data_IF_850104577177
#
_entry.id   IF_850104577177
#
_cell.length_a   1.000
_cell.length_b   1.000
_cell.length_c   1.000
_cell.angle_alpha   90.00
_cell.angle_beta   90.00
_cell.angle_gamma   90.00
#
_symmetry.space_group_name_H-M   'P 1'
#
loop_
_entity.id
_entity.type
_entity.pdbx_description
1 polymer ?
#
# COMPACT_ATOMS: atom_id res chain seq x y z
N UNK A 1 -4.20 46.48 -25.65
CA UNK A 1 -4.97 45.60 -24.61
C UNK A 1 -5.10 44.51 -24.93
N UNK A 2 -5.43 44.03 -26.20
CA UNK A 2 -6.21 42.51 -26.17
C UNK A 2 -5.40 41.14 -25.92
N UNK A 3 -3.91 41.44 -26.93
CA UNK A 3 -3.05 40.74 -26.57
C UNK A 3 -2.49 40.26 -24.78
N UNK A 4 -2.50 41.45 -24.04
CA UNK A 4 -2.34 41.41 -22.65
C UNK A 4 -3.11 40.72 -22.02
N UNK A 5 -4.55 40.84 -22.35
CA UNK A 5 -5.60 39.34 -21.66
C UNK A 5 -5.00 38.26 -21.93
N UNK A 6 -5.18 37.96 -23.22
CA UNK A 6 -4.95 36.73 -23.80
C UNK A 6 -3.68 36.04 -23.00
N UNK A 7 -2.55 36.78 -22.89
CA UNK A 7 -1.09 36.14 -22.16
C UNK A 7 -1.48 36.16 -20.40
N UNK A 8 -2.14 37.14 -19.95
CA UNK A 8 -3.07 36.93 -18.82
C UNK A 8 -3.70 35.93 -18.03
N UNK A 9 -4.87 35.32 -19.36
CA UNK A 9 -5.58 33.87 -19.03
C UNK A 9 -4.57 32.86 -19.59
N UNK A 10 -4.02 32.65 -20.34
CA UNK A 10 -3.37 31.60 -20.10
C UNK A 10 -1.93 31.42 -19.39
N UNK A 11 -1.53 32.32 -18.49
CA UNK A 11 -1.05 31.91 -17.11
C UNK A 11 -1.89 31.20 -16.05
N UNK A 12 -2.86 32.46 -16.20
CA UNK A 12 -3.69 31.64 -14.77
C UNK A 12 -4.07 30.22 -15.09
N UNK A 13 -4.30 29.56 -16.66
CA UNK A 13 -5.07 28.68 -16.75
C UNK A 13 -3.72 27.49 -16.63
N UNK A 14 -2.29 27.89 -16.84
CA UNK A 14 -1.38 26.82 -16.22
C UNK A 14 -0.77 26.71 -15.10
N UNK A 15 -1.35 27.75 -14.01
CA UNK A 15 -0.83 27.60 -12.69
C UNK A 15 -1.97 26.50 -12.11
N UNK A 16 -2.58 26.33 -12.58
CA UNK A 16 -4.05 25.42 -11.54
C UNK A 16 -3.74 23.75 -12.33
N UNK A 17 -2.85 23.72 -13.35
CA UNK A 17 -2.73 22.37 -14.01
C UNK A 17 -1.71 21.95 -13.10
N UNK A 18 -0.53 22.73 -12.70
CA UNK A 18 1.18 22.80 -12.33
C UNK A 18 0.85 22.14 -10.63
N UNK A 19 -0.29 22.81 -9.97
CA UNK A 19 -0.33 22.44 -8.41
C UNK A 19 -1.41 21.20 -8.35
N UNK A 20 -2.06 20.10 -9.51
CA UNK A 20 -2.60 19.22 -9.31
C UNK A 20 -1.89 17.73 -9.35
N UNK A 21 -0.93 17.81 -10.01
CA UNK A 21 0.55 16.96 -10.22
C UNK A 21 1.70 16.81 -9.53
N UNK A 22 1.68 17.55 -8.92
CA UNK A 22 2.61 17.21 -7.35
C UNK A 22 1.84 17.08 -5.93
N UNK A 23 0.38 17.00 -6.04
CA UNK A 23 0.05 16.41 -4.75
C UNK A 23 -0.24 15.15 -4.75
N UNK A 24 -0.22 14.68 -6.07
CA UNK A 24 -0.27 13.60 -6.24
C UNK A 24 1.31 12.89 -6.18
N UNK A 25 1.52 13.01 -6.94
CA UNK A 25 3.17 12.52 -6.18
C UNK A 25 4.21 12.55 -5.28
N UNK A 26 3.98 13.43 -4.44
CA UNK A 26 4.29 13.41 -3.21
C UNK A 26 3.59 12.83 -2.27
N UNK A 27 1.95 12.49 -2.03
CA UNK A 27 1.55 11.42 -1.71
C UNK A 27 1.88 9.93 -1.65
N UNK A 28 2.04 9.64 -2.83
CA UNK A 28 2.90 8.03 -3.65
C UNK A 28 4.11 8.36 -2.55
N UNK A 29 4.98 9.15 -3.00
CA UNK A 29 6.63 9.30 -2.37
C UNK A 29 5.97 9.47 -0.86
N UNK A 30 5.61 10.04 -0.10
CA UNK A 30 5.00 9.75 1.33
C UNK A 30 5.28 8.06 1.48
N UNK A 31 4.07 7.90 1.31
CA UNK A 31 3.53 6.43 1.54
C UNK A 31 4.82 5.45 1.12
N UNK A 32 5.48 5.45 0.20
CA UNK A 32 6.77 4.88 -0.39
C UNK A 32 7.55 5.14 0.86
N UNK A 33 7.68 6.14 1.63
CA UNK A 33 8.90 6.48 2.63
C UNK A 33 8.55 5.74 4.10
N UNK A 34 7.44 6.17 4.14
CA UNK A 34 7.18 5.22 5.31
C UNK A 34 6.69 3.60 5.48
N UNK A 35 6.18 3.11 4.29
CA UNK A 35 5.76 1.64 3.94
C UNK A 35 7.39 1.26 3.85
N UNK A 36 8.76 1.66 3.42
CA UNK A 36 10.09 1.52 3.59
C UNK A 36 10.29 1.46 4.79
N UNK A 37 10.06 2.60 5.56
CA UNK A 37 10.92 2.58 7.09
C UNK A 37 9.80 1.83 8.00
N UNK A 38 8.58 1.04 7.80
CA UNK A 38 7.97 0.26 8.34
C UNK A 38 8.16 -1.38 8.33
N UNK A 39 8.22 -1.63 6.87
CA UNK A 39 9.43 -2.88 6.59
C UNK A 39 10.46 -2.94 7.18
N UNK A 40 11.23 -2.13 7.35
CA UNK A 40 12.41 -2.17 7.90
C UNK A 40 11.99 -2.49 9.91
N UNK A 41 11.34 -1.34 10.53
CA UNK A 41 10.74 -1.83 11.48
C UNK A 41 10.34 -3.24 12.10
N UNK A 42 9.46 -3.89 10.72
CA UNK A 42 8.60 -5.67 11.05
C UNK A 42 9.76 -5.91 10.16
N UNK A 43 10.87 -6.20 10.12
CA UNK A 43 12.10 -6.83 9.77
C UNK A 43 12.96 -6.64 11.04
N UNK A 44 13.09 -5.51 11.69
CA UNK A 44 13.77 -5.48 12.77
C UNK A 44 13.29 -6.50 13.98
N UNK A 45 11.93 -6.36 14.18
CA UNK A 45 11.24 -7.06 15.51
C UNK A 45 11.36 -8.48 15.33
N UNK A 46 11.68 -9.31 14.11
CA UNK A 46 11.84 -10.57 14.33
C UNK A 46 13.33 -11.10 14.02
N UNK A 47 14.55 -10.04 13.98
CA UNK A 47 15.89 -10.32 13.39
C UNK A 47 16.22 -11.22 14.31
N UNK A 48 16.10 -11.41 15.51
CA UNK A 48 16.79 -12.70 16.21
C UNK A 48 15.96 -13.60 16.74
N UNK A 49 14.90 -13.78 15.93
CA UNK A 49 14.09 -14.99 15.78
C UNK A 49 14.81 -16.02 15.20
N UNK A 50 14.76 -17.18 15.56
CA UNK A 50 15.06 -18.63 14.85
C UNK A 50 14.10 -19.67 14.14
N UNK A 51 13.81 -19.94 13.33
CA UNK A 51 13.03 -20.79 13.30
C UNK A 51 13.61 -22.17 12.60
N UNK A 52 13.30 -23.53 13.52
CA UNK A 52 14.04 -24.91 13.46
C UNK A 52 13.10 -25.60 12.69
N UNK A 53 11.19 -25.74 12.71
CA UNK A 53 10.77 -26.00 12.00
C UNK A 53 9.62 -25.13 11.71
N UNK A 54 8.41 -25.68 10.61
CA UNK A 54 7.74 -24.98 9.82
C UNK A 54 7.20 -23.99 10.64
N UNK A 55 6.48 -24.06 11.74
CA UNK A 55 5.94 -23.99 12.90
C UNK A 55 5.96 -22.36 12.95
N UNK A 56 7.21 -22.71 13.21
CA UNK A 56 8.17 -21.43 13.84
C UNK A 56 8.34 -20.11 12.73
N UNK A 57 8.56 -21.00 11.27
CA UNK A 57 8.40 -19.70 10.41
C UNK A 57 7.40 -19.22 9.88
N UNK A 58 6.08 -19.58 10.09
CA UNK A 58 4.77 -19.42 10.10
C UNK A 58 4.69 -18.35 11.25
N UNK A 59 5.10 -18.52 12.46
CA UNK A 59 5.00 -17.73 13.41
C UNK A 59 5.65 -16.10 12.76
N UNK A 60 6.70 -16.15 12.54
CA UNK A 60 7.97 -15.11 12.08
C UNK A 60 6.83 -14.58 10.94
N UNK A 61 6.58 -15.14 10.36
CA UNK A 61 5.97 -13.87 9.04
C UNK A 61 4.82 -13.69 10.06
N UNK A 62 3.80 -13.88 10.14
CA UNK A 62 2.49 -13.76 10.96
C UNK A 62 3.28 -12.38 11.82
N UNK A 63 4.20 -12.35 12.29
CA UNK A 63 4.66 -11.71 13.65
C UNK A 63 5.28 -9.95 12.84
N UNK A 64 5.72 -10.59 11.50
CA UNK A 64 6.24 -9.61 10.83
C UNK A 64 5.35 -9.04 10.16
N UNK A 65 4.14 -9.23 9.63
CA UNK A 65 3.12 -8.91 8.63
C UNK A 65 2.20 -7.63 10.36
N UNK A 66 2.40 -8.12 11.52
CA UNK A 66 1.49 -7.42 12.48
C UNK A 66 1.92 -6.13 12.81
N UNK A 67 3.49 -6.18 12.78
CA UNK A 67 4.24 -5.02 13.54
C UNK A 67 4.12 -4.50 12.20
N UNK A 68 4.02 -4.67 10.74
CA UNK A 68 4.33 -3.67 9.69
C UNK A 68 2.47 -2.98 9.80
N UNK A 69 1.76 -3.81 9.68
CA UNK A 69 0.54 -3.47 10.06
C UNK A 69 0.19 -2.33 11.00
N UNK A 70 0.39 -2.40 12.33
CA UNK A 70 0.78 -1.70 13.48
C UNK A 70 1.10 -0.09 12.72
N UNK A 71 2.15 -0.07 12.54
CA UNK A 71 3.81 0.80 12.12
C UNK A 71 2.46 1.61 10.82
N UNK A 72 1.85 1.00 9.90
CA UNK A 72 1.10 1.45 8.61
C UNK A 72 0.07 2.12 9.67
N UNK A 73 -0.20 1.46 10.41
CA UNK A 73 -1.84 2.34 11.09
C UNK A 73 -1.52 3.64 12.13
N UNK A 74 -0.12 3.56 12.67
CA UNK A 74 0.19 4.67 13.61
C UNK A 74 0.53 6.23 12.32
N UNK A 75 1.12 5.77 11.35
CA UNK A 75 0.84 6.73 10.28
C UNK A 75 0.21 7.15 9.38
N UNK A 76 -1.02 6.54 9.67
CA UNK A 76 -2.69 7.02 9.45
C UNK A 76 -2.62 6.61 8.06
N UNK A 77 -2.54 5.28 7.53
CA UNK A 77 -3.09 4.58 6.85
C UNK A 77 -4.05 3.22 7.50
N UNK A 78 -4.92 2.67 6.43
CA UNK A 78 -5.53 1.31 6.84
C UNK A 78 -5.55 0.52 5.28
N UNK A 79 -5.64 -0.46 5.55
CA UNK A 79 -6.57 -1.43 4.43
C UNK A 79 -7.63 -0.45 3.36
N UNK A 80 -7.01 -0.72 2.19
CA UNK A 80 -8.17 -0.09 1.02
C UNK A 80 -9.33 -0.84 0.79
N UNK A 81 -10.42 -0.69 1.03
CA UNK A 81 -11.33 -1.17 0.34
C UNK A 81 -11.37 -1.87 -0.95
N UNK A 82 -11.01 -1.25 -1.86
CA UNK A 82 -10.66 -1.59 -3.41
C UNK A 82 -9.77 -2.87 -3.80
N UNK A 83 -8.67 -2.77 -2.83
CA UNK A 83 -7.85 -4.11 -2.26
C UNK A 83 -8.45 -5.07 -2.59
N UNK A 84 -9.19 -5.08 -1.22
CA UNK A 84 -10.18 -6.11 -0.65
C UNK A 84 -10.82 -6.68 -1.86
N UNK A 85 -11.57 -5.82 -2.52
CA UNK A 85 -12.33 -6.25 -3.58
C UNK A 85 -11.99 -6.71 -4.75
N UNK A 86 -10.40 -6.11 -5.09
CA UNK A 86 -9.89 -6.71 -5.79
C UNK A 86 -9.41 -7.75 -5.84
N UNK A 87 -9.21 -8.29 -4.57
CA UNK A 87 -8.11 -9.57 -4.17
C UNK A 87 -8.85 -10.84 -3.46
N UNK A 88 -10.14 -10.25 -3.28
CA UNK A 88 -10.84 -11.74 -3.23
C UNK A 88 -11.29 -12.56 -3.71
N UNK A 89 -11.62 -11.87 -5.48
CA UNK A 89 -11.89 -13.69 -6.06
C UNK A 89 -10.69 -14.07 -6.79
N UNK A 90 -9.35 -13.16 -6.42
CA UNK A 90 -8.58 -13.87 -6.45
C UNK A 90 -7.97 -15.06 -5.71
N UNK A 91 -8.20 -14.90 -4.69
CA UNK A 91 -8.16 -16.08 -3.38
C UNK A 91 -9.19 -16.67 -3.53
N UNK A 92 -10.00 -16.97 -4.08
CA UNK A 92 -11.04 -17.62 -4.29
C UNK A 92 -10.63 -18.64 -5.83
N UNK A 93 -10.08 -17.84 -6.14
CA UNK A 93 -9.11 -19.01 -7.51
C UNK A 93 -8.62 -19.52 -6.71
N UNK A 94 -7.22 -18.91 -6.17
CA UNK A 94 -6.02 -19.63 -5.20
C UNK A 94 -6.45 -20.84 -4.36
N UNK A 95 -7.58 -20.64 -3.85
CA UNK A 95 -7.48 -21.13 -2.98
C UNK A 95 -8.21 -22.80 -3.47
N UNK A 96 -8.89 -22.42 -4.75
CA UNK A 96 -9.48 -23.99 -5.50
C UNK A 96 -8.14 -24.67 -6.24
N UNK A 97 -7.32 -23.97 -6.85
CA UNK A 97 -6.04 -24.29 -7.53
C UNK A 97 -5.23 -24.68 -6.80
N UNK A 98 -4.93 -24.23 -5.61
CA UNK A 98 -3.68 -24.78 -4.40
C UNK A 98 -4.65 -25.50 -3.28
N UNK A 99 -5.52 -26.56 -3.47
CA UNK A 99 -6.64 -26.59 -2.18
C UNK A 99 -6.40 -26.27 -1.25
N UNK A 100 -6.19 -24.86 -0.48
CA UNK A 100 -5.78 -24.56 0.29
C UNK A 100 -7.58 -23.58 0.83
N UNK A 101 -7.45 -22.97 2.35
CA UNK A 101 -8.75 -22.59 2.40
C UNK A 101 -8.61 -21.43 2.18
N UNK A 102 -10.15 -20.93 1.69
CA UNK A 102 -10.00 -18.69 1.08
C UNK A 102 -9.35 -18.34 2.01
N UNK A 103 -9.15 -18.15 3.57
CA UNK A 103 -8.68 -17.43 4.55
C UNK A 103 -7.18 -17.22 4.10
N UNK A 104 -6.34 -18.87 3.89
CA UNK A 104 -4.87 -18.80 3.86
C UNK A 104 -4.64 -18.37 2.57
N UNK A 105 -5.34 -18.68 1.53
CA UNK A 105 -5.15 -17.73 0.39
C UNK A 105 -5.21 -16.34 0.18
N UNK A 106 -6.37 -16.10 1.06
CA UNK A 106 -6.33 -14.27 1.19
C UNK A 106 -5.00 -14.04 1.82
N UNK A 107 -4.88 -14.54 2.95
CA UNK A 107 -3.70 -13.80 4.10
C UNK A 107 -2.72 -13.73 3.38
N UNK A 108 -2.28 -14.54 2.51
CA UNK A 108 -1.02 -14.95 1.59
C UNK A 108 -0.90 -13.24 0.77
N UNK A 109 -1.95 -13.16 -0.18
CA UNK A 109 -2.43 -12.24 -1.06
C UNK A 109 -1.98 -10.81 0.12
N UNK A 110 -2.95 -10.52 0.98
CA UNK A 110 -2.59 -9.96 1.93
C UNK A 110 -0.96 -9.04 2.18
N UNK A 111 -0.14 -10.29 3.09
CA UNK A 111 0.79 -10.30 3.23
C UNK A 111 2.01 -9.88 1.85
N UNK A 112 1.78 -10.19 0.97
CA UNK A 112 2.42 -10.25 -0.30
C UNK A 112 2.41 -8.70 -0.79
N UNK A 113 1.03 -8.31 -0.56
CA UNK A 113 0.88 -6.72 -1.39
C UNK A 113 0.57 -5.49 -0.22
N UNK A 114 0.69 -5.76 1.00
CA UNK A 114 0.80 -4.94 2.02
C UNK A 114 2.56 -4.56 2.15
N UNK A 115 3.63 -5.07 1.34
CA UNK A 115 5.08 -4.17 1.15
C UNK A 115 5.04 -3.58 -0.44
N UNK A 116 3.84 -3.56 -1.15
CA UNK A 116 3.60 -3.06 -2.49
C UNK A 116 3.06 -1.46 -2.17
N UNK A 117 4.07 -0.47 -2.42
CA UNK A 117 3.93 0.92 -2.39
C UNK A 117 3.58 2.12 -3.46
N UNK A 118 4.01 1.14 -4.79
CA UNK A 118 4.06 2.05 -5.69
C UNK A 118 2.49 1.95 -6.88
N UNK A 119 1.84 2.47 -7.17
CA UNK A 119 1.06 2.24 -7.73
C UNK A 119 0.73 1.45 -8.84
N UNK A 120 0.31 0.86 -9.52
CA UNK A 120 -0.03 -0.15 -10.42
C UNK A 120 -1.23 0.40 -11.76
N UNK A 121 -1.26 0.15 -13.09
CA UNK A 121 -2.37 -0.09 -13.52
C UNK A 121 -3.19 -1.50 -13.42
N UNK A 122 -2.39 -2.47 -12.77
CA UNK A 122 -2.97 -4.13 -12.62
C UNK A 122 -3.76 -4.07 -11.55
N UNK A 123 -3.53 -3.44 -10.11
CA UNK A 123 -4.05 -3.93 -8.99
C UNK A 123 -3.92 -2.25 -7.99
N UNK A 124 -5.15 -2.16 -7.49
CA UNK A 124 -4.89 -1.38 -6.50
C UNK A 124 -4.07 -1.60 -5.30
N UNK A 125 -3.81 -0.32 -4.65
CA UNK A 125 -2.82 -0.27 -3.41
C UNK A 125 -3.23 -0.90 -2.25
N UNK A 126 -2.57 -1.50 -1.62
CA UNK A 126 -3.22 -2.14 -0.04
C UNK A 126 -3.33 -1.03 0.69
N UNK A 127 -2.71 -0.07 0.82
CA UNK A 127 -2.68 0.99 1.55
C UNK A 127 -3.21 2.59 1.13
N UNK A 128 -4.57 2.66 2.04
CA UNK A 128 -5.22 3.95 1.71
C UNK A 128 -4.67 4.64 3.19
N UNK A 129 -4.19 6.24 2.46
CA UNK A 129 -4.03 6.59 3.32
C UNK A 129 -5.84 7.23 4.32
N UNK A 130 -5.78 7.47 5.39
CA UNK A 130 -6.74 7.86 6.57
C UNK A 130 -7.72 9.19 6.24
N UNK A 131 -8.49 9.35 6.01
CA UNK A 131 -9.44 10.80 5.25
C UNK A 131 -9.01 11.90 6.50
N UNK A 132 -7.79 13.15 6.26
CA UNK A 132 -8.03 13.51 7.91
C UNK A 132 -9.00 14.17 8.25
N UNK A 133 -9.53 14.35 9.62
CA UNK A 133 -11.00 14.83 9.84
C UNK A 133 -10.93 15.58 10.29
#
# INVERSE_FOLDING_TARGET
>A
MLIALILFTFWLINMDIITFDQTADSKISQLEKDGNDCVNVAENAVANMVAVVEFQKLEIIGRKARVMRMCMQDHGYQQNPAWTTFATPIAGKIAKESQVSFDEAFENLRRRDMVIFKASDSQPLFWLANAQK
#
